data_IF_968995876637
#
_entry.id   IF_968995876637
#
_cell.length_a   1.000
_cell.length_b   1.000
_cell.length_c   1.000
_cell.angle_alpha   90.00
_cell.angle_beta   90.00
_cell.angle_gamma   90.00
#
_symmetry.space_group_name_H-M   'P 1'
#
loop_
_entity.id
_entity.type
_entity.pdbx_description
1 polymer ?
#
# COMPACT_ATOMS: atom_id res chain seq x y z
N UNK A 1 -31.63 -53.34 -22.93
CA UNK A 1 -30.49 -52.95 -23.30
C UNK A 1 -30.63 -51.05 -22.96
N UNK A 2 -30.92 -51.02 -21.67
CA UNK A 2 -31.16 -49.66 -21.37
C UNK A 2 -30.26 -49.57 -19.87
N UNK A 3 -29.49 -50.42 -19.34
CA UNK A 3 -28.48 -49.55 -17.83
C UNK A 3 -26.94 -49.37 -18.67
N UNK A 4 -26.50 -49.43 -19.77
CA UNK A 4 -25.18 -49.35 -20.10
C UNK A 4 -24.86 -47.85 -20.26
N UNK A 5 -26.49 -46.50 -20.35
CA UNK A 5 -25.68 -45.31 -20.72
C UNK A 5 -25.70 -44.38 -19.12
N UNK A 6 -25.88 -45.46 -18.28
CA UNK A 6 -25.53 -44.46 -16.62
C UNK A 6 -24.51 -44.73 -15.76
N UNK A 7 -23.96 -46.10 -16.03
CA UNK A 7 -22.22 -45.59 -15.52
C UNK A 7 -21.09 -44.90 -16.58
N UNK A 8 -21.61 -44.25 -17.90
CA UNK A 8 -20.79 -43.25 -18.46
C UNK A 8 -20.78 -41.72 -17.84
N UNK A 9 -21.94 -41.41 -17.57
CA UNK A 9 -22.21 -40.34 -16.97
C UNK A 9 -21.80 -39.93 -15.98
N UNK A 10 -21.39 -40.81 -15.22
CA UNK A 10 -21.00 -40.74 -13.38
C UNK A 10 -19.05 -40.72 -13.64
N UNK A 11 -18.55 -41.09 -14.85
CA UNK A 11 -16.85 -40.81 -14.62
C UNK A 11 -16.81 -39.51 -15.42
N UNK A 12 -17.20 -39.08 -16.38
CA UNK A 12 -17.34 -37.84 -16.54
C UNK A 12 -17.42 -36.54 -15.70
N UNK A 13 -18.48 -36.82 -14.90
CA UNK A 13 -18.74 -35.71 -14.12
C UNK A 13 -17.34 -36.10 -12.66
N UNK A 14 -17.26 -36.55 -12.51
CA UNK A 14 -16.05 -36.70 -11.17
C UNK A 14 -14.96 -36.45 -11.62
N UNK A 15 -14.08 -36.40 -13.63
CA UNK A 15 -12.86 -35.75 -14.16
C UNK A 15 -13.39 -34.23 -14.11
N UNK A 16 -14.65 -33.78 -14.38
CA UNK A 16 -15.04 -32.59 -14.61
C UNK A 16 -14.84 -31.54 -13.14
N UNK A 17 -15.17 -32.12 -12.06
CA UNK A 17 -15.36 -32.41 -10.52
C UNK A 17 -13.51 -31.63 -10.13
N UNK A 18 -12.74 -32.82 -10.42
CA UNK A 18 -11.25 -32.76 -10.43
C UNK A 18 -10.93 -31.68 -10.89
N UNK A 19 -11.28 -31.05 -12.48
CA UNK A 19 -10.66 -29.90 -12.95
C UNK A 19 -10.94 -29.40 -12.59
N UNK A 20 -12.07 -28.67 -12.09
CA UNK A 20 -12.31 -27.58 -11.49
C UNK A 20 -11.83 -27.10 -10.08
N UNK A 21 -11.83 -28.23 -9.40
CA UNK A 21 -10.96 -27.90 -7.76
C UNK A 21 -9.27 -28.02 -8.20
N UNK A 22 -9.01 -28.17 -8.83
CA UNK A 22 -7.41 -27.86 -10.03
C UNK A 22 -7.60 -26.47 -9.78
N UNK A 23 -8.73 -25.57 -10.67
CA UNK A 23 -8.85 -24.26 -11.26
C UNK A 23 -8.76 -23.90 -10.45
N UNK A 24 -9.17 -23.91 -8.59
CA UNK A 24 -10.13 -23.13 -8.06
C UNK A 24 -8.10 -22.98 -7.03
N UNK A 25 -7.16 -24.58 -6.76
CA UNK A 25 -6.44 -23.98 -6.15
C UNK A 25 -5.60 -23.18 -7.22
N UNK A 26 -5.14 -22.88 -8.32
CA UNK A 26 -4.43 -22.40 -8.74
C UNK A 26 -4.68 -20.76 -8.92
N UNK A 27 -6.16 -20.55 -8.58
CA UNK A 27 -6.56 -18.83 -8.53
C UNK A 27 -6.27 -19.04 -7.36
N UNK A 28 -6.40 -19.68 -6.25
CA UNK A 28 -5.95 -19.29 -4.91
C UNK A 28 -4.33 -18.75 -4.67
N UNK A 29 -3.76 -20.08 -5.18
CA UNK A 29 -2.42 -19.95 -5.45
C UNK A 29 -1.89 -18.49 -6.21
N UNK A 30 -2.43 -17.77 -7.28
CA UNK A 30 -2.19 -16.85 -7.72
C UNK A 30 -2.76 -15.52 -7.07
N UNK A 31 -3.66 -15.79 -6.34
CA UNK A 31 -4.71 -14.45 -5.59
C UNK A 31 -3.64 -14.11 -4.77
N UNK A 32 -2.52 -15.51 -3.98
CA UNK A 32 -2.35 -15.02 -2.32
C UNK A 32 -0.90 -14.87 -2.69
N UNK A 33 -0.53 -15.41 -4.25
CA UNK A 33 0.84 -14.48 -4.90
C UNK A 33 1.39 -13.11 -4.90
N UNK A 34 0.04 -12.34 -5.67
CA UNK A 34 -0.40 -11.21 -5.99
C UNK A 34 -0.62 -10.14 -4.33
N UNK A 35 -1.05 -11.06 -3.50
CA UNK A 35 -1.56 -10.07 -2.24
C UNK A 35 0.11 -9.66 -1.43
N UNK A 36 0.46 -11.03 -1.51
CA UNK A 36 1.98 -10.97 -0.85
C UNK A 36 3.35 -9.92 -1.34
N UNK A 37 3.11 -10.18 -2.79
CA UNK A 37 3.90 -8.99 -3.73
C UNK A 37 3.26 -7.71 -3.62
N UNK A 38 2.33 -7.15 -3.10
CA UNK A 38 1.39 -5.88 -2.75
C UNK A 38 2.28 -5.48 -1.43
N UNK A 39 1.77 -6.16 -0.65
CA UNK A 39 2.40 -5.95 0.77
C UNK A 39 3.66 -5.75 1.05
N UNK A 40 4.31 -6.87 0.50
CA UNK A 40 6.15 -6.86 0.45
C UNK A 40 6.64 -5.80 -0.49
N UNK A 41 5.54 -4.91 -1.72
CA UNK A 41 6.12 -3.82 -2.20
C UNK A 41 5.73 -2.74 -1.44
N UNK A 42 4.65 -2.37 -0.20
CA UNK A 42 4.28 -1.41 0.42
C UNK A 42 5.15 -1.62 1.55
N UNK A 43 5.66 -2.67 2.04
CA UNK A 43 6.70 -3.32 3.20
C UNK A 43 7.88 -2.39 2.72
N UNK A 44 8.61 -2.52 1.70
CA UNK A 44 9.99 -2.31 1.16
C UNK A 44 9.78 -1.25 0.74
N UNK A 45 8.58 -0.36 0.05
CA UNK A 45 8.80 1.33 -0.22
C UNK A 45 9.06 1.53 1.20
N UNK A 46 8.26 1.07 2.43
CA UNK A 46 8.51 1.73 3.81
C UNK A 46 10.21 1.51 4.09
N UNK A 47 10.49 0.25 3.80
CA UNK A 47 11.83 -0.19 4.46
C UNK A 47 13.33 0.58 3.82
N UNK A 48 12.89 0.77 2.35
CA UNK A 48 13.66 1.30 1.67
C UNK A 48 13.77 2.69 1.98
N UNK A 49 12.88 3.61 2.52
CA UNK A 49 12.94 4.98 2.57
C UNK A 49 13.73 5.30 4.48
N UNK A 50 13.24 4.01 5.17
CA UNK A 50 14.24 3.92 6.28
C UNK A 50 15.74 3.49 6.05
N UNK A 51 15.85 2.40 5.06
CA UNK A 51 17.41 2.39 5.14
C UNK A 51 18.11 3.40 4.05
N UNK A 52 17.24 4.22 3.22
CA UNK A 52 18.12 5.49 3.11
C UNK A 52 17.61 7.13 3.94
N UNK A 53 17.33 6.66 5.04
CA UNK A 53 18.22 7.14 6.38
C UNK A 53 19.07 7.08 6.93
N UNK A 54 20.20 6.18 6.70
CA UNK A 54 21.25 6.13 7.12
C UNK A 54 22.28 7.34 6.27
N UNK A 55 22.04 8.02 5.05
CA UNK A 55 22.45 9.38 5.28
C UNK A 55 22.34 10.10 5.81
N UNK A 56 23.13 10.47 7.12
CA UNK A 56 23.12 10.98 8.49
C UNK A 56 23.91 12.34 8.51
N UNK A 57 22.73 13.04 7.81
CA UNK A 57 22.34 14.60 7.27
C UNK A 57 23.35 15.52 8.25
N UNK A 58 24.37 16.14 8.44
CA UNK A 58 24.59 17.12 9.54
C UNK A 58 23.71 18.12 9.11
N UNK A 59 23.06 17.96 10.27
CA UNK A 59 22.54 19.46 10.52
C UNK A 59 22.80 20.69 10.02
N UNK A 60 24.21 21.11 10.20
CA UNK A 60 25.12 21.88 10.88
C UNK A 60 25.10 22.32 9.03
N UNK A 61 25.44 21.54 8.47
CA UNK A 61 26.03 21.86 6.63
C UNK A 61 24.58 22.43 6.03
N UNK A 62 23.74 22.96 6.64
CA UNK A 62 22.28 23.35 6.26
C UNK A 62 21.46 24.59 6.92
N UNK A 63 22.81 25.15 7.96
CA UNK A 63 22.05 26.53 8.14
C UNK A 63 22.84 26.93 9.61
N UNK A 64 22.69 27.50 10.59
CA UNK A 64 23.77 27.82 11.68
C UNK A 64 22.90 28.08 12.60
N UNK A 65 23.26 27.43 14.35
CA UNK A 65 22.62 27.92 15.27
C UNK A 65 22.33 29.68 15.75
N UNK A 66 21.22 29.98 16.00
CA UNK A 66 20.26 31.36 16.64
C UNK A 66 20.70 31.60 17.81
N UNK A 67 21.32 32.66 18.85
CA UNK A 67 20.52 32.82 19.83
C UNK A 67 19.32 33.64 19.50
N UNK A 68 17.99 33.50 19.86
CA UNK A 68 16.65 34.96 19.73
C UNK A 68 17.01 35.66 20.27
N UNK A 69 17.46 36.64 19.65
CA UNK A 69 17.24 38.48 20.74
C UNK A 69 15.94 38.23 21.10
N UNK A 70 16.88 37.95 23.15
CA UNK A 70 15.43 38.58 23.84
C UNK A 70 15.25 39.87 23.10
N UNK A 71 13.83 39.93 22.47
CA UNK A 71 13.36 41.21 22.12
C UNK A 71 12.70 42.11 23.65
N UNK A 72 14.08 42.97 23.69
CA UNK A 72 13.66 43.86 25.19
C UNK A 72 12.18 44.28 25.02
N UNK A 73 11.48 43.91 25.78
CA UNK A 73 10.13 44.54 26.02
C UNK A 73 10.33 45.60 26.04
N UNK A 74 10.14 46.66 24.67
CA UNK A 74 10.02 47.91 24.77
C UNK A 74 8.20 48.24 23.48
N UNK A 75 7.46 48.35 24.27
CA UNK A 75 5.90 48.64 23.35
C UNK A 75 5.03 47.47 22.82
N UNK A 76 4.00 47.37 23.08
CA UNK A 76 2.78 46.05 22.38
C UNK A 76 2.80 47.03 21.38
N UNK A 77 2.90 46.43 20.27
CA UNK A 77 2.10 46.42 18.71
C UNK A 77 1.52 44.97 18.74
N UNK A 78 0.25 44.77 19.08
CA UNK A 78 -0.67 43.91 19.02
C UNK A 78 -0.69 43.58 17.25
N UNK A 79 0.21 42.77 16.61
CA UNK A 79 -0.64 41.63 15.54
C UNK A 79 -0.24 40.82 14.75
N UNK A 80 1.17 40.60 14.51
CA UNK A 80 2.08 39.50 13.70
C UNK A 80 3.55 39.37 14.04
N UNK A 81 4.16 38.73 15.72
CA UNK A 81 5.17 38.76 16.10
C UNK A 81 5.23 37.68 16.92
N UNK A 82 4.61 36.18 16.70
CA UNK A 82 4.78 35.29 17.37
C UNK A 82 4.94 34.08 17.18
N UNK A 83 5.33 34.15 16.19
CA UNK A 83 6.27 32.91 14.78
C UNK A 83 7.36 33.09 15.25
N UNK A 84 7.99 33.82 15.65
CA UNK A 84 9.63 33.58 15.79
C UNK A 84 10.12 32.58 16.85
N UNK A 85 9.59 32.39 18.02
CA UNK A 85 9.77 32.15 18.99
C UNK A 85 9.91 30.80 19.43
N UNK A 86 8.73 30.18 18.52
CA UNK A 86 8.48 28.43 18.61
C UNK A 86 8.63 27.82 17.07
N UNK A 87 9.19 26.58 17.56
CA UNK A 87 9.38 25.35 16.72
C UNK A 87 8.50 25.41 15.94
N UNK A 88 8.02 25.28 14.58
CA UNK A 88 7.46 25.31 13.56
C UNK A 88 6.78 23.22 13.58
N UNK A 89 8.29 22.49 14.19
CA UNK A 89 7.72 21.37 13.77
C UNK A 89 7.18 20.77 15.89
N UNK A 90 7.42 20.71 16.84
CA UNK A 90 7.18 20.71 17.96
C UNK A 90 6.30 21.78 18.55
N UNK A 91 5.99 22.61 18.10
CA UNK A 91 5.41 24.35 18.67
C UNK A 91 6.44 24.56 20.30
N UNK A 92 7.22 24.54 20.52
CA UNK A 92 7.96 24.42 21.83
C UNK A 92 8.83 25.51 21.58
N UNK A 93 8.83 26.69 22.54
CA UNK A 93 9.97 27.59 22.88
C UNK A 93 10.80 27.42 22.61
N UNK A 94 11.69 28.21 21.32
CA UNK A 94 13.55 28.37 21.57
C UNK A 94 13.98 28.51 22.99
N UNK A 95 15.08 27.44 23.40
CA UNK A 95 15.51 28.05 24.85
C UNK A 95 17.06 28.33 24.81
N UNK A 96 17.59 29.22 25.37
CA UNK A 96 18.86 30.27 25.60
C UNK A 96 19.83 28.44 25.67
N UNK A 97 20.86 28.37 24.62
CA UNK A 97 21.85 27.33 24.62
C UNK A 97 22.48 26.89 25.25
N UNK A 98 22.11 28.29 26.15
CA UNK A 98 23.57 27.72 27.87
C UNK A 98 22.55 27.25 28.33
N UNK A 99 21.52 26.94 28.72
CA UNK A 99 20.75 26.72 30.17
C UNK A 99 20.31 25.10 30.24
N UNK A 100 20.23 24.62 29.12
CA UNK A 100 20.12 22.88 29.45
C UNK A 100 21.64 21.76 28.71
N UNK A 101 21.85 20.79 28.76
CA UNK A 101 22.98 19.41 28.19
C UNK A 101 21.95 19.28 26.56
N UNK A 102 20.82 19.70 26.71
CA UNK A 102 19.41 19.42 25.77
C UNK A 102 18.49 20.61 25.05
N UNK A 103 19.14 21.87 25.13
CA UNK A 103 18.51 22.88 25.22
C UNK A 103 17.77 23.03 23.13
N UNK A 104 16.48 23.27 23.41
CA UNK A 104 15.64 23.35 22.36
C UNK A 104 16.38 24.85 21.26
N UNK A 105 17.62 24.86 21.01
CA UNK A 105 18.16 25.65 20.13
C UNK A 105 17.78 25.74 19.03
N UNK A 106 17.38 27.28 18.51
CA UNK A 106 16.92 28.11 17.49
C UNK A 106 17.83 27.70 16.28
N UNK A 107 17.48 26.66 14.86
CA UNK A 107 18.20 27.08 13.84
C UNK A 107 17.89 27.38 12.67
N UNK A 108 18.83 28.49 12.02
CA UNK A 108 18.72 29.34 10.70
C UNK A 108 19.06 28.44 9.72
N UNK A 109 17.72 28.14 8.70
CA UNK A 109 18.14 27.32 7.53
C UNK A 109 18.69 28.30 6.45
N UNK A 110 19.99 28.81 6.22
CA UNK A 110 20.51 29.28 4.94
C UNK A 110 20.18 29.32 3.62
N UNK A 111 19.09 28.39 3.49
CA UNK A 111 18.46 28.46 1.82
C UNK A 111 17.42 29.51 1.82
N UNK A 112 16.62 29.53 2.96
CA UNK A 112 15.22 30.47 3.09
C UNK A 112 14.98 31.23 4.53
N UNK A 113 15.79 31.32 5.27
CA UNK A 113 15.80 32.14 6.79
C UNK A 113 14.55 31.60 7.37
N UNK A 114 14.07 30.50 7.13
CA UNK A 114 13.24 30.51 8.29
C UNK A 114 13.91 29.02 9.91
N UNK A 115 13.32 29.78 11.20
CA UNK A 115 14.15 29.04 12.13
C UNK A 115 13.10 27.95 12.13
N UNK A 116 13.86 27.20 12.98
CA UNK A 116 13.62 25.46 13.18
C UNK A 116 14.35 25.32 14.50
N UNK A 117 14.17 24.13 15.02
CA UNK A 117 14.64 23.92 16.42
C UNK A 117 15.91 22.41 15.55
N UNK A 118 16.94 23.15 16.07
CA UNK A 118 18.02 22.20 15.60
C UNK A 118 18.08 20.79 15.76
N UNK A 119 17.42 20.50 16.65
CA UNK A 119 17.45 18.56 17.14
C UNK A 119 16.01 18.64 16.20
N UNK A 120 15.06 19.30 16.12
CA UNK A 120 13.56 18.46 15.13
C UNK A 120 14.44 18.88 13.68
N UNK A 121 14.89 19.75 13.28
CA UNK A 121 15.73 19.76 11.92
C UNK A 121 16.31 18.92 11.36
N UNK A 122 16.96 18.12 12.62
CA UNK A 122 17.77 17.17 12.29
C UNK A 122 17.03 15.77 12.08
N UNK A 123 16.18 15.75 13.04
CA UNK A 123 15.35 14.48 12.96
C UNK A 123 14.36 14.59 11.52
N UNK A 124 14.13 15.91 11.36
CA UNK A 124 13.09 15.74 9.92
C UNK A 124 14.24 15.83 8.39
N UNK A 125 15.27 16.20 8.92
CA UNK A 125 16.48 15.58 7.39
C UNK A 125 16.15 13.78 7.28
N UNK A 126 16.71 13.63 8.02
CA UNK A 126 16.70 12.18 8.44
C UNK A 126 15.47 11.33 8.70
N UNK A 127 14.61 11.88 8.15
CA UNK A 127 12.90 11.02 8.64
C UNK A 127 12.79 10.19 6.77
N UNK A 128 12.69 8.83 6.82
CA UNK A 128 12.22 8.57 5.66
C UNK A 128 10.78 9.50 4.58
N UNK A 129 10.41 10.54 5.18
CA UNK A 129 9.68 11.33 4.52
C UNK A 129 9.98 11.99 3.02
N UNK A 130 9.02 11.62 1.93
CA UNK A 130 9.29 11.98 0.78
C UNK A 130 10.01 13.43 0.64
N UNK A 131 9.43 14.37 1.71
CA UNK A 131 9.53 15.75 1.53
C UNK A 131 10.95 16.05 2.80
N UNK A 132 11.16 15.08 3.33
CA UNK A 132 12.69 15.46 4.00
C UNK A 132 13.81 16.11 3.91
N UNK A 133 13.82 16.54 2.86
CA UNK A 133 14.60 17.24 1.66
C UNK A 133 14.45 18.76 1.44
N UNK A 134 13.25 18.83 2.05
CA UNK A 134 12.76 20.10 2.58
C UNK A 134 12.43 21.35 3.62
N UNK A 135 12.33 22.36 3.07
CA UNK A 135 11.87 22.96 4.38
C UNK A 135 11.03 22.99 4.82
N UNK A 136 10.71 22.66 6.43
CA UNK A 136 9.77 22.47 6.70
C UNK A 136 8.41 23.43 7.19
N UNK A 137 8.78 24.56 6.91
CA UNK A 137 8.20 26.00 7.60
C UNK A 137 8.15 26.51 5.28
N UNK A 138 8.82 26.33 4.56
CA UNK A 138 8.17 26.60 3.25
C UNK A 138 8.76 25.85 2.24
N UNK A 139 8.69 24.90 2.22
CA UNK A 139 8.84 23.49 1.57
C UNK A 139 10.04 23.81 0.29
N UNK A 140 10.94 24.35 0.99
CA UNK A 140 11.99 25.07 -0.38
C UNK A 140 13.22 23.87 -0.21
N UNK A 141 13.55 23.51 -1.09
CA UNK A 141 14.47 22.27 -1.18
C UNK A 141 15.92 22.42 -0.76
N UNK A 142 16.33 21.67 0.36
CA UNK A 142 17.87 21.79 1.32
C UNK A 142 18.49 21.05 0.37
N UNK A 143 18.36 20.12 -0.26
CA UNK A 143 19.60 18.88 -1.08
C UNK A 143 18.62 18.19 -1.66
N UNK A 144 19.05 17.77 -3.37
CA UNK A 144 18.59 16.88 -4.06
C UNK A 144 19.11 15.27 -3.43
N UNK A 145 17.77 14.96 -3.31
CA UNK A 145 17.53 13.68 -3.00
C UNK A 145 18.22 12.30 -4.13
N UNK A 146 19.07 11.42 -3.96
CA UNK A 146 18.91 10.69 -4.83
C UNK A 146 17.87 10.14 -5.51
N UNK A 147 17.07 9.81 -6.49
CA UNK A 147 16.23 9.27 -6.91
C UNK A 147 16.14 8.22 -6.54
N UNK A 148 15.63 7.64 -5.59
CA UNK A 148 15.24 6.01 -4.96
C UNK A 148 15.13 5.62 -6.34
N UNK A 149 16.04 5.33 -6.69
CA UNK A 149 15.61 4.32 -8.15
C UNK A 149 14.98 2.87 -8.26
N UNK A 150 13.75 2.78 -7.73
CA UNK A 150 13.04 1.78 -7.21
C UNK A 150 13.44 0.43 -8.59
N UNK A 151 13.86 -0.27 -7.66
CA UNK A 151 13.83 -1.75 -8.92
C UNK A 151 12.86 -2.13 -9.34
N UNK A 152 11.72 -1.60 -9.26
CA UNK A 152 10.12 -2.05 -9.21
C UNK A 152 10.06 -2.59 -11.06
N UNK A 153 10.94 -2.77 -11.73
CA UNK A 153 10.87 -3.21 -13.00
C UNK A 153 10.28 -4.69 -13.15
N UNK A 154 11.02 -5.24 -12.50
CA UNK A 154 11.15 -6.76 -11.82
C UNK A 154 9.42 -7.35 -11.27
N UNK A 155 9.04 -6.15 -10.47
CA UNK A 155 7.87 -6.71 -9.72
C UNK A 155 6.61 -6.18 -10.14
N UNK A 156 6.67 -5.00 -11.40
CA UNK A 156 5.43 -4.71 -12.03
C UNK A 156 5.06 -5.65 -13.09
N UNK A 157 6.16 -6.29 -14.05
CA UNK A 157 6.32 -6.39 -14.92
C UNK A 157 5.46 -8.64 -14.58
N UNK A 158 6.15 -8.89 -13.05
CA UNK A 158 5.63 -10.39 -12.78
C UNK A 158 4.34 -10.28 -12.46
N UNK A 159 3.43 -8.96 -11.64
CA UNK A 159 2.24 -8.94 -10.96
C UNK A 159 1.51 -8.60 -12.23
N UNK A 160 1.96 -8.00 -13.31
CA UNK A 160 1.16 -8.26 -14.54
C UNK A 160 0.82 -9.52 -15.30
N UNK A 161 2.09 -10.57 -15.33
CA UNK A 161 1.88 -11.68 -15.41
C UNK A 161 0.99 -12.41 -14.66
N UNK A 162 1.53 -12.30 -13.65
CA UNK A 162 0.48 -13.21 -12.72
C UNK A 162 -1.11 -12.58 -12.97
N UNK A 163 -1.57 -11.53 -13.43
CA UNK A 163 -3.01 -11.36 -13.42
C UNK A 163 -3.57 -12.04 -15.05
N UNK A 164 -2.77 -12.07 -15.52
CA UNK A 164 -2.94 -12.69 -16.88
C UNK A 164 -3.19 -14.21 -16.66
N UNK A 165 -2.45 -14.78 -15.66
CA UNK A 165 -3.08 -16.58 -15.48
C UNK A 165 -3.89 -16.13 -14.42
N UNK A 166 -4.60 -15.24 -13.56
CA UNK A 166 -5.84 -15.45 -13.26
C UNK A 166 -6.93 -15.16 -14.15
N UNK A 167 -7.31 -14.05 -14.70
CA UNK A 167 -8.07 -14.07 -16.14
C UNK A 167 -8.06 -15.02 -16.44
N UNK A 168 -6.90 -16.03 -17.28
CA UNK A 168 -7.04 -17.57 -18.24
C UNK A 168 -8.25 -18.41 -17.21
N UNK A 169 -7.40 -18.27 -15.93
CA UNK A 169 -7.78 -19.33 -15.08
C UNK A 169 -9.74 -19.35 -14.55
N UNK A 170 -9.71 -17.88 -14.71
CA UNK A 170 -11.07 -17.45 -14.16
C UNK A 170 -12.08 -17.34 -15.63
N UNK A 171 -11.74 -17.34 -17.16
CA UNK A 171 -12.17 -17.73 -18.00
C UNK A 171 -11.86 -19.16 -18.66
N UNK A 172 -11.50 -20.46 -18.16
CA UNK A 172 -11.97 -21.69 -17.81
C UNK A 172 -12.57 -22.28 -17.01
N UNK A 173 -12.77 -21.38 -16.08
CA UNK A 173 -13.94 -21.73 -15.15
C UNK A 173 -15.35 -21.44 -15.19
N UNK A 174 -15.86 -20.34 -15.93
CA UNK A 174 -16.44 -19.91 -16.66
C UNK A 174 -17.19 -20.50 -17.80
N UNK A 175 -16.13 -21.05 -18.60
CA UNK A 175 -16.34 -22.09 -19.77
C UNK A 175 -16.81 -23.54 -19.27
N UNK A 176 -16.57 -24.02 -18.10
CA UNK A 176 -16.81 -25.21 -17.21
C UNK A 176 -17.98 -25.14 -16.91
N UNK A 177 -19.07 -23.77 -16.07
CA UNK A 177 -19.68 -23.82 -15.77
C UNK A 177 -20.43 -23.66 -17.03
N UNK A 178 -20.61 -23.49 -18.15
CA UNK A 178 -21.20 -22.98 -19.16
C UNK A 178 -21.43 -24.54 -19.65
N UNK A 179 -20.18 -25.30 -20.07
CA UNK A 179 -20.55 -26.87 -20.31
C UNK A 179 -21.38 -27.40 -19.58
N UNK A 180 -21.36 -27.57 -18.19
CA UNK A 180 -22.12 -28.19 -16.95
C UNK A 180 -23.60 -27.63 -17.55
N UNK A 181 -23.94 -26.61 -17.49
CA UNK A 181 -25.68 -26.07 -17.85
C UNK A 181 -25.64 -26.73 -18.99
N UNK A 182 -25.08 -26.83 -20.47
CA UNK A 182 -25.83 -27.32 -21.24
C UNK A 182 -25.38 -29.07 -21.31
N UNK A 183 -25.15 -29.43 -20.75
CA UNK A 183 -24.89 -31.21 -20.47
C UNK A 183 -25.94 -31.45 -19.87
N UNK A 184 -26.45 -30.67 -18.42
CA UNK A 184 -26.98 -31.28 -17.20
C UNK A 184 -28.56 -30.65 -17.58
N UNK A 185 -29.06 -29.50 -18.02
CA UNK A 185 -29.96 -29.20 -18.35
C UNK A 185 -30.75 -28.51 -17.26
N UNK A 186 -29.18 -28.15 -15.91
CA UNK A 186 -29.76 -27.50 -14.82
C UNK A 186 -30.94 -26.67 -14.50
N UNK A 187 -31.82 -26.40 -14.06
CA UNK A 187 -32.98 -25.45 -14.00
C UNK A 187 -32.55 -24.48 -13.27
N UNK A 188 -31.28 -24.33 -12.47
CA UNK A 188 -30.53 -23.64 -11.85
C UNK A 188 -30.54 -22.28 -13.06
N UNK A 189 -30.27 -21.06 -12.90
CA UNK A 189 -29.47 -20.14 -13.50
C UNK A 189 -28.07 -20.49 -13.54
N UNK A 190 -27.31 -20.12 -14.53
CA UNK A 190 -25.49 -19.90 -14.50
C UNK A 190 -25.13 -19.54 -12.93
N UNK A 191 -25.91 -17.81 -13.09
CA UNK A 191 -25.73 -17.20 -11.55
C UNK A 191 -25.62 -17.88 -10.23
N UNK A 192 -26.37 -18.97 -10.25
CA UNK A 192 -26.84 -19.82 -8.87
C UNK A 192 -25.48 -20.93 -8.73
N UNK A 193 -25.16 -21.85 -10.19
CA UNK A 193 -23.95 -22.40 -10.08
C UNK A 193 -22.57 -21.12 -9.68
N UNK A 194 -22.36 -20.30 -10.45
CA UNK A 194 -21.38 -19.53 -10.37
C UNK A 194 -21.04 -18.60 -8.90
N UNK A 195 -22.22 -18.27 -8.45
CA UNK A 195 -22.53 -18.19 -7.04
C UNK A 195 -22.31 -18.81 -5.79
N UNK A 196 -22.56 -20.07 -5.99
CA UNK A 196 -21.94 -21.28 -4.94
C UNK A 196 -20.39 -21.45 -5.26
N UNK A 197 -20.42 -21.37 -6.58
CA UNK A 197 -18.87 -21.76 -6.82
C UNK A 197 -17.95 -20.59 -5.83
N UNK A 198 -18.15 -19.32 -6.40
CA UNK A 198 -17.55 -18.30 -5.59
C UNK A 198 -17.69 -17.77 -4.13
N UNK A 199 -18.71 -18.40 -3.65
CA UNK A 199 -18.59 -18.59 -1.87
C UNK A 199 -17.81 -19.19 -1.25
N UNK A 200 -17.29 -20.93 -2.28
CA UNK A 200 -16.24 -21.40 -1.94
C UNK A 200 -14.86 -20.70 -1.95
N UNK A 201 -14.41 -20.15 -3.05
CA UNK A 201 -13.39 -19.78 -3.23
C UNK A 201 -13.15 -18.66 -1.74
N UNK A 202 -14.02 -17.49 -2.26
CA UNK A 202 -14.03 -16.58 -0.90
C UNK A 202 -13.86 -17.52 0.17
N UNK A 203 -14.33 -18.28 0.73
CA UNK A 203 -14.22 -19.25 1.99
C UNK A 203 -12.79 -19.29 1.99
N UNK A 204 -12.36 -19.99 0.96
CA UNK A 204 -10.61 -20.39 0.77
C UNK A 204 -9.91 -19.03 0.68
N UNK A 205 -10.21 -18.38 0.30
CA UNK A 205 -9.50 -16.85 0.69
C UNK A 205 -9.64 -16.27 1.92
N UNK A 206 -10.66 -16.54 2.64
CA UNK A 206 -11.18 -16.05 3.88
C UNK A 206 -9.98 -16.99 4.51
N UNK A 207 -9.78 -18.16 5.15
CA UNK A 207 -8.99 -18.98 5.44
C UNK A 207 -7.85 -19.11 5.41
N UNK A 208 -7.27 -18.38 3.87
CA UNK A 208 -5.74 -18.02 3.41
C UNK A 208 -5.59 -16.73 3.79
N UNK A 209 -6.42 -15.94 3.94
CA UNK A 209 -5.94 -14.82 4.54
C UNK A 209 -5.50 -14.02 3.00
N UNK A 210 -6.21 -14.27 2.06
CA UNK A 210 -5.76 -13.40 0.87
C UNK A 210 -6.70 -12.39 1.00
N UNK A 211 -6.12 -11.13 0.48
CA UNK A 211 -6.55 -9.80 1.03
C UNK A 211 -7.80 -9.20 -0.04
N UNK A 212 -8.37 -10.10 -0.96
CA UNK A 212 -9.20 -10.14 -2.03
C UNK A 212 -10.29 -10.78 -1.86
N UNK A 213 -12.04 -10.71 -2.92
CA UNK A 213 -12.80 -11.53 -2.67
C UNK A 213 -13.76 -11.23 -3.99
N UNK A 214 -13.84 -12.31 -4.58
CA UNK A 214 -15.25 -12.32 -5.93
C UNK A 214 -16.18 -12.14 -5.88
N UNK A 215 -16.69 -11.10 -6.40
CA UNK A 215 -18.44 -10.78 -6.65
C UNK A 215 -18.68 -11.09 -7.76
N UNK A 216 -19.83 -11.87 -7.62
CA UNK A 216 -20.86 -12.40 -8.97
C UNK A 216 -21.64 -10.79 -8.75
N UNK A 217 -21.80 -9.98 -10.05
CA UNK A 217 -22.20 -9.12 -11.05
C UNK A 217 -23.36 -9.83 -11.87
N UNK A 218 -24.83 -9.72 -11.23
CA UNK A 218 -26.07 -9.92 -12.31
C UNK A 218 -26.33 -8.77 -13.29
N UNK A 219 -26.35 -9.72 -14.35
CA UNK A 219 -26.85 -8.39 -15.68
C UNK A 219 -26.86 -9.21 -16.79
N UNK A 220 -27.77 -8.35 -18.32
CA UNK A 220 -27.34 -9.20 -18.92
C UNK A 220 -26.57 -10.35 -19.57
N UNK A 221 -25.14 -9.98 -19.33
CA UNK A 221 -23.83 -10.59 -19.22
C UNK A 221 -23.35 -10.77 -18.00
N UNK A 222 -23.67 -11.69 -17.35
CA UNK A 222 -23.00 -12.03 -15.72
C UNK A 222 -21.51 -11.88 -15.84
N UNK A 223 -20.73 -11.36 -14.97
CA UNK A 223 -19.37 -10.83 -15.12
C UNK A 223 -19.20 -11.44 -13.07
N UNK A 224 -17.78 -11.20 -13.22
CA UNK A 224 -17.25 -11.62 -11.87
C UNK A 224 -16.18 -10.16 -11.24
N UNK A 225 -16.53 -9.70 -10.49
CA UNK A 225 -15.26 -8.39 -10.09
C UNK A 225 -14.92 -9.10 -9.17
N UNK A 226 -13.44 -9.09 -8.68
CA UNK A 226 -12.67 -9.27 -8.29
C UNK A 226 -12.25 -7.49 -7.20
N UNK A 227 -12.41 -7.77 -5.80
CA UNK A 227 -12.25 -6.93 -5.02
C UNK A 227 -11.10 -7.21 -4.08
N UNK A 228 -10.51 -5.98 -3.76
CA UNK A 228 -9.78 -5.93 -2.64
C UNK A 228 -10.83 -5.88 -0.90
N UNK A 229 -10.20 -6.36 -0.54
CA UNK A 229 -10.89 -6.63 0.99
C UNK A 229 -9.86 -6.97 2.43
N UNK A 230 -10.30 -6.02 3.49
CA UNK A 230 -10.05 -6.42 4.92
C UNK A 230 -11.04 -7.54 5.25
N UNK A 231 -10.66 -8.60 5.47
CA UNK A 231 -11.42 -10.01 6.01
C UNK A 231 -11.28 -9.84 7.55
N UNK A 232 -10.96 -8.29 8.24
CA UNK A 232 -10.84 -8.39 10.07
C UNK A 232 -11.41 -7.04 9.96
N UNK A 233 -11.75 -6.12 9.35
CA UNK A 233 -12.42 -5.01 9.73
C UNK A 233 -13.46 -4.80 9.87
#
# INVERSE_FOLDING_TARGET
>A
MSDFSSEQGGHALQEQQIYARSLQTDLINLLTRINQMTISASSNAIASAVEDAESNHNVDDYGRDITPLALSSTAPDDTNKNESHYCCICLEAYEEAHAAQEAHTAFEITACSHMVGKSCLSRWLNCPSPNANTCPYCRKQLFERPESQPSQIDTLEEVTQLWTRVEHTMAKLLQLCEQRRERFGCQGTIGGVLREFLKEVNYEFFLNDVGYCLEYVEGPKPWVLLRSVDWHA
#
